data_IF_406909064155
#
_entry.id   IF_406909064155
#
_cell.length_a   1.000
_cell.length_b   1.000
_cell.length_c   1.000
_cell.angle_alpha   90.00
_cell.angle_beta   90.00
_cell.angle_gamma   90.00
#
_symmetry.space_group_name_H-M   'P 1'
#
loop_
_entity.id
_entity.type
_entity.pdbx_description
1 polymer ?
#
# COMPACT_ATOMS: atom_id res chain seq x y z
N UNK A 1 10.11 -11.40 3.00
CA UNK A 1 8.44 -11.19 4.23
C UNK A 1 8.63 -10.04 5.09
N UNK A 2 7.35 -10.03 4.96
CA UNK A 2 6.51 -8.44 5.08
C UNK A 2 6.69 -8.47 6.86
N UNK A 3 7.80 -7.60 7.61
CA UNK A 3 7.37 -8.08 9.09
C UNK A 3 7.00 -6.33 9.67
N UNK A 4 6.50 -6.38 10.83
CA UNK A 4 5.95 -5.10 11.31
C UNK A 4 6.77 -4.31 12.16
N UNK A 5 6.65 -2.91 11.86
CA UNK A 5 7.58 -2.06 12.71
C UNK A 5 6.44 -1.57 13.56
N UNK A 6 7.07 -2.03 15.00
CA UNK A 6 6.18 -1.60 16.44
C UNK A 6 6.25 -0.32 16.68
N UNK A 7 7.25 0.42 16.09
CA UNK A 7 7.92 1.76 17.05
C UNK A 7 6.93 2.61 15.81
N UNK A 8 6.13 2.92 15.21
CA UNK A 8 5.87 3.99 14.04
C UNK A 8 5.46 4.91 14.92
N UNK A 9 5.78 6.06 14.43
CA UNK A 9 5.42 7.61 14.36
C UNK A 9 3.54 7.44 14.12
N UNK A 10 2.86 7.96 15.61
CA UNK A 10 1.37 7.77 15.42
C UNK A 10 1.11 9.45 14.84
N UNK A 11 0.16 9.58 13.74
CA UNK A 11 -0.44 11.31 13.80
C UNK A 11 -1.38 11.44 14.98
N UNK A 12 -1.40 12.68 15.23
CA UNK A 12 -2.54 12.56 16.25
C UNK A 12 -3.92 13.29 15.19
N UNK A 13 -4.84 12.58 15.04
CA UNK A 13 -6.01 12.90 14.25
C UNK A 13 -5.67 12.05 12.81
N UNK A 14 -4.68 11.55 12.78
CA UNK A 14 -4.52 10.35 11.44
C UNK A 14 -5.41 8.34 11.95
N UNK A 15 -5.67 8.41 13.26
CA UNK A 15 -6.69 6.79 13.41
C UNK A 15 -5.23 6.34 13.72
N UNK A 16 -5.10 5.10 14.27
CA UNK A 16 -4.12 3.95 14.21
C UNK A 16 -3.35 3.84 13.16
N UNK A 17 -2.13 3.67 12.99
CA UNK A 17 -1.11 3.69 11.69
C UNK A 17 -0.60 1.99 12.64
N UNK A 18 -0.84 1.35 11.43
CA UNK A 18 0.68 0.18 10.81
C UNK A 18 1.76 0.21 9.88
N UNK A 19 2.92 0.59 10.05
CA UNK A 19 3.53 -0.20 8.95
C UNK A 19 4.11 -1.51 9.12
N UNK A 20 4.67 -2.13 8.08
CA UNK A 20 4.98 -3.58 7.61
C UNK A 20 5.88 -3.68 6.09
N UNK A 21 6.85 -4.20 6.46
CA UNK A 21 8.46 -3.90 5.42
C UNK A 21 8.74 -4.98 5.39
N UNK A 22 9.58 -5.32 3.89
CA UNK A 22 10.48 -5.79 3.61
C UNK A 22 11.35 -5.32 2.65
N UNK A 23 12.29 -6.20 1.69
CA UNK A 23 13.39 -5.83 0.53
C UNK A 23 12.79 -5.24 -0.65
N UNK A 24 11.40 -5.73 -0.64
CA UNK A 24 10.20 -5.12 -2.17
C UNK A 24 9.29 -4.29 -1.67
N UNK A 25 8.26 -4.50 -0.74
CA UNK A 25 7.14 -3.88 -0.34
C UNK A 25 7.65 -2.95 1.31
N UNK A 26 6.55 -1.91 0.50
CA UNK A 26 6.27 -1.34 2.32
C UNK A 26 5.03 -0.89 1.86
N UNK A 27 4.28 -1.50 3.46
CA UNK A 27 2.72 -1.13 3.26
C UNK A 27 2.13 -0.71 4.53
N UNK A 28 1.74 0.77 4.60
CA UNK A 28 1.32 1.23 5.24
C UNK A 28 -0.26 1.06 5.57
N UNK A 29 -1.18 0.79 6.75
CA UNK A 29 -2.63 0.95 7.09
C UNK A 29 -2.59 2.04 8.25
N UNK A 30 -3.81 2.44 7.28
CA UNK A 30 -4.81 3.51 8.24
C UNK A 30 -5.76 2.61 9.02
N UNK A 31 -6.20 3.43 10.23
CA UNK A 31 -7.45 2.43 11.06
C UNK A 31 -8.15 3.92 11.59
N UNK A 32 -9.85 3.28 11.13
CA UNK A 32 -10.57 4.42 11.91
C UNK A 32 -11.20 3.75 13.38
N UNK A 33 -11.52 4.89 14.69
CA UNK A 33 -11.62 4.46 15.50
C UNK A 33 -12.06 3.53 16.27
N UNK A 34 -12.75 3.01 14.91
CA UNK A 34 -13.57 1.65 15.92
C UNK A 34 -13.05 0.52 15.29
N UNK A 35 -11.50 0.76 14.42
CA UNK A 35 -10.54 -0.58 14.72
C UNK A 35 -11.02 -1.18 12.93
N UNK A 36 -11.71 -0.37 12.60
CA UNK A 36 -12.24 -1.08 10.76
C UNK A 36 -11.07 -0.30 9.73
N UNK A 37 -10.54 -1.08 8.84
CA UNK A 37 -9.47 -0.17 7.93
C UNK A 37 -9.95 1.00 7.00
N UNK A 38 -9.52 2.31 7.58
CA UNK A 38 -9.83 3.03 6.71
C UNK A 38 -9.24 3.67 5.38
N UNK A 39 -7.91 3.15 5.11
CA UNK A 39 -7.11 2.82 4.08
C UNK A 39 -5.24 2.11 4.25
N UNK A 40 -5.11 1.58 2.86
CA UNK A 40 -3.92 1.38 2.87
C UNK A 40 -3.12 2.29 2.04
N UNK A 41 -1.81 1.93 2.12
CA UNK A 41 -0.95 2.51 0.76
C UNK A 41 0.59 1.27 0.58
N UNK A 42 0.08 0.59 -0.74
CA UNK A 42 1.58 -0.24 -0.28
C UNK A 42 2.47 0.34 -2.11
N UNK A 43 3.75 0.88 -1.16
CA UNK A 43 5.05 1.01 -1.87
C UNK A 43 5.38 -0.44 -2.45
N UNK A 44 6.07 -0.61 -3.42
CA UNK A 44 6.85 -1.86 -4.51
C UNK A 44 7.65 -1.18 -5.02
N UNK A 45 8.44 -2.16 -5.52
CA UNK A 45 9.72 -1.70 -6.58
C UNK A 45 10.86 -1.16 -5.97
N UNK A 46 11.25 -0.92 -4.54
CA UNK A 46 11.94 0.09 -3.75
C UNK A 46 13.53 0.43 -4.34
N UNK A 47 14.21 -0.68 -5.33
CA UNK A 47 15.34 -0.84 -5.85
C UNK A 47 15.21 -0.22 -6.85
N UNK A 48 14.14 -0.55 -8.07
CA UNK A 48 14.08 0.02 -9.55
C UNK A 48 13.49 0.94 -9.85
N UNK A 49 12.24 0.99 -9.97
CA UNK A 49 11.15 2.15 -10.39
C UNK A 49 9.51 2.00 -9.24
N UNK A 50 10.13 2.67 -7.75
CA UNK A 50 9.46 2.46 -6.71
C UNK A 50 8.19 3.08 -6.81
N UNK A 51 7.09 2.17 -6.73
CA UNK A 51 5.27 2.64 -7.19
C UNK A 51 4.92 2.83 -5.82
N UNK A 52 3.98 3.48 -5.71
CA UNK A 52 2.72 3.02 -4.41
C UNK A 52 1.16 3.08 -5.06
N UNK A 53 0.50 2.14 -4.68
CA UNK A 53 -0.67 1.92 -4.93
C UNK A 53 -1.52 2.28 -3.22
N UNK A 54 -2.39 3.01 -3.45
CA UNK A 54 -3.16 3.71 -1.85
C UNK A 54 -4.52 3.85 -2.19
N UNK A 55 -5.18 3.10 -1.45
CA UNK A 55 -6.77 2.88 -1.31
C UNK A 55 -7.17 3.62 0.05
N UNK A 56 -8.27 3.93 -0.46
CA UNK A 56 -9.21 5.12 0.66
C UNK A 56 -10.60 4.61 0.91
N UNK A 57 -10.98 4.36 1.71
CA UNK A 57 -12.47 3.99 1.73
C UNK A 57 -13.35 5.10 1.35
N UNK A 58 -12.72 6.55 1.19
CA UNK A 58 -13.60 7.25 1.03
C UNK A 58 -13.32 7.78 -0.30
N UNK A 59 -11.92 8.12 -0.83
CA UNK A 59 -11.44 7.90 -2.33
C UNK A 59 -10.95 7.21 -3.47
N UNK A 60 -11.55 5.96 -3.07
CA UNK A 60 -11.34 4.88 -4.09
C UNK A 60 -9.63 4.82 -4.13
N UNK A 61 -9.12 4.12 -5.19
CA UNK A 61 -7.32 3.41 -5.68
C UNK A 61 -6.04 5.27 -6.09
N UNK A 62 -6.04 5.54 -5.69
CA UNK A 62 -4.75 5.96 -6.87
C UNK A 62 -3.07 5.36 -6.97
N UNK A 63 -2.76 5.24 -8.32
CA UNK A 63 -1.75 4.49 -8.02
C UNK A 63 -0.05 5.52 -8.71
N UNK A 64 0.60 5.78 -7.95
CA UNK A 64 1.87 6.60 -8.14
C UNK A 64 3.41 6.01 -8.32
N UNK A 65 3.94 6.84 -9.79
CA UNK A 65 5.31 6.51 -9.11
C UNK A 65 6.04 7.49 -8.44
N UNK A 66 6.97 6.85 -7.47
CA UNK A 66 7.63 7.32 -6.52
C UNK A 66 9.15 8.06 -7.36
N UNK A 67 9.25 9.29 -7.64
CA UNK A 67 10.84 9.56 -8.21
C UNK A 67 11.53 10.04 -6.43
N UNK A 68 12.66 9.55 -6.54
CA UNK A 68 13.49 9.89 -5.21
C UNK A 68 13.76 11.27 -5.13
N UNK A 69 13.47 12.30 -5.17
CA UNK A 69 13.41 13.43 -4.82
C UNK A 69 12.06 14.40 -4.30
N UNK A 70 10.94 14.05 -4.18
CA UNK A 70 10.10 14.53 -3.27
C UNK A 70 9.37 13.79 -2.01
N UNK A 71 9.34 14.41 -1.08
CA UNK A 71 8.73 14.07 0.68
C UNK A 71 7.47 13.54 0.65
N UNK A 72 7.19 12.55 0.92
CA UNK A 72 5.79 12.11 1.25
C UNK A 72 4.78 12.97 1.37
N UNK A 73 3.44 13.11 0.56
CA UNK A 73 2.91 14.06 1.10
C UNK A 73 2.67 15.62 -0.34
N UNK A 74 2.91 15.21 -1.52
CA UNK A 74 1.94 15.81 -2.48
C UNK A 74 1.40 15.09 -3.32
N UNK A 75 0.60 15.29 -3.65
CA UNK A 75 -0.72 15.16 -4.29
C UNK A 75 -0.20 15.22 -5.60
N UNK A 76 -0.13 14.14 -6.53
CA UNK A 76 -0.23 14.08 -8.00
C UNK A 76 -0.93 13.61 -8.40
N UNK A 77 -2.19 13.73 -8.08
CA UNK A 77 -3.69 12.80 -8.83
C UNK A 77 -3.42 12.95 -9.89
N UNK A 78 -3.46 11.72 -10.76
CA UNK A 78 -3.78 11.16 -12.23
C UNK A 78 -4.04 10.13 -12.18
N UNK A 79 -5.55 9.61 -12.75
CA UNK A 79 -6.05 8.26 -12.96
C UNK A 79 -5.27 7.97 -13.83
N UNK A 80 -5.10 6.10 -14.19
CA UNK A 80 -4.61 5.71 -15.01
C UNK A 80 -4.95 4.62 -15.82
N UNK A 81 -5.74 5.09 -17.23
CA UNK A 81 -5.51 4.21 -18.30
C UNK A 81 -3.94 4.50 -18.81
N UNK A 82 -3.09 2.74 -18.43
CA UNK A 82 -2.11 2.70 -19.78
C UNK A 82 -2.60 2.14 -20.66
N UNK A 83 -2.09 2.54 -21.85
CA UNK A 83 -2.38 1.85 -23.05
C UNK A 83 -1.30 0.96 -23.27
N UNK A 84 -0.20 1.08 -23.06
CA UNK A 84 0.79 0.93 -23.36
C UNK A 84 2.41 0.13 -22.13
N UNK A 85 1.68 0.18 -21.53
CA UNK A 85 3.04 0.13 -19.74
C UNK A 85 1.93 -0.78 -18.78
N UNK A 86 1.70 -2.34 -18.91
CA UNK A 86 0.86 -2.99 -18.00
C UNK A 86 1.78 -3.08 -16.41
N UNK A 87 0.92 -1.97 -15.62
CA UNK A 87 0.96 -2.46 -14.42
C UNK A 87 0.05 -3.60 -13.89
N UNK A 88 0.47 -4.53 -13.92
CA UNK A 88 0.25 -6.01 -13.55
C UNK A 88 0.32 -6.35 -12.26
N UNK A 89 -0.71 -6.03 -11.84
CA UNK A 89 -1.32 -5.83 -10.46
C UNK A 89 -1.72 -7.12 -10.21
N UNK A 90 -2.02 -8.44 -10.89
CA UNK A 90 -1.82 -9.58 -10.50
C UNK A 90 -0.75 -10.57 -10.19
N UNK A 91 0.62 -10.08 -10.88
CA UNK A 91 1.83 -10.18 -10.15
C UNK A 91 2.19 -9.67 -9.16
N UNK A 92 1.57 -8.56 -8.62
CA UNK A 92 2.28 -7.86 -7.34
C UNK A 92 1.12 -8.33 -6.55
N UNK A 93 -0.08 -8.80 -6.55
CA UNK A 93 -1.18 -9.47 -6.02
C UNK A 93 -0.11 -10.94 -5.79
N UNK A 94 -0.05 -11.55 -6.31
CA UNK A 94 0.85 -13.04 -6.26
C UNK A 94 2.18 -12.68 -5.50
N UNK A 95 3.15 -11.94 -5.35
CA UNK A 95 4.23 -11.90 -4.69
C UNK A 95 4.13 -10.95 -3.35
N UNK A 96 3.07 -9.88 -3.49
CA UNK A 96 2.35 -9.55 -1.67
C UNK A 96 1.74 -11.13 -1.11
N UNK A 97 1.24 -11.72 -1.13
CA UNK A 97 0.23 -13.09 -0.97
C UNK A 97 1.64 -13.63 0.08
N UNK A 98 2.76 -13.80 -1.12
CA UNK A 98 3.70 -14.70 -0.78
C UNK A 98 4.17 -14.09 0.55
N UNK A 99 4.86 -12.69 0.06
CA UNK A 99 5.30 -11.81 1.37
C UNK A 99 4.65 -11.36 2.36
N UNK A 100 3.22 -11.64 2.82
CA UNK A 100 2.86 -10.84 3.80
C UNK A 100 2.30 -12.57 4.69
N UNK A 101 2.44 -13.66 3.88
CA UNK A 101 2.29 -14.70 4.67
C UNK A 101 2.63 -14.64 6.72
N UNK A 102 3.22 -14.18 6.78
CA UNK A 102 3.69 -14.34 8.50
C UNK A 102 3.16 -13.13 9.60
N UNK A 103 1.96 -12.04 8.40
CA UNK A 103 1.80 -10.72 9.12
C UNK A 103 0.63 -11.48 9.63
N UNK A 104 -0.37 -10.55 10.19
CA UNK A 104 -1.81 -10.49 10.47
C UNK A 104 -2.48 -11.14 9.07
N UNK A 105 -3.77 -12.02 9.58
CA UNK A 105 -4.41 -12.69 8.68
C UNK A 105 -5.35 -11.60 8.01
N UNK A 106 -5.98 -10.81 8.78
CA UNK A 106 -7.02 -9.75 8.27
C UNK A 106 -6.52 -8.92 7.44
N UNK A 107 -4.83 -8.25 8.14
CA UNK A 107 -4.32 -6.99 7.16
C UNK A 107 -4.18 -8.29 5.75
N UNK A 108 -3.85 -9.16 5.78
CA UNK A 108 -3.39 -9.62 4.74
C UNK A 108 -4.06 -9.51 3.36
N UNK A 109 -4.82 -10.58 4.20
CA UNK A 109 -6.57 -11.09 3.60
C UNK A 109 -7.12 -9.74 2.69
N UNK A 110 -7.07 -8.89 3.80
CA UNK A 110 -8.23 -7.58 3.02
C UNK A 110 -7.16 -6.68 2.17
N UNK A 111 -5.99 -6.62 2.02
CA UNK A 111 -4.92 -5.71 0.88
C UNK A 111 -5.03 -6.74 -0.13
N UNK A 112 -4.90 -8.15 -0.09
CA UNK A 112 -4.95 -8.37 -1.17
C UNK A 112 -6.43 -8.81 -1.94
N UNK A 113 -7.20 -8.93 -1.29
CA UNK A 113 -8.27 -8.65 -1.96
C UNK A 113 -8.94 -7.19 -2.43
N UNK A 114 -8.12 -6.28 -1.93
CA UNK A 114 -8.16 -4.68 -2.44
C UNK A 114 -7.04 -4.78 -4.03
N UNK A 115 -6.22 -5.67 -3.72
CA UNK A 115 -5.56 -5.58 -5.01
C UNK A 115 -5.81 -6.44 -6.15
N UNK A 116 -6.09 -7.48 -6.48
CA UNK A 116 -7.29 -8.25 -7.04
C UNK A 116 -8.66 -7.45 -7.41
N UNK A 117 -9.16 -6.53 -6.80
CA UNK A 117 -10.53 -5.61 -6.98
C UNK A 117 -10.11 -4.36 -8.11
N UNK A 118 -8.71 -4.22 -7.93
CA UNK A 118 -8.15 -2.70 -8.54
C UNK A 118 -7.74 -3.23 -10.17
N UNK A 119 -7.79 -4.52 -10.62
CA UNK A 119 -7.74 -5.09 -12.33
C UNK A 119 -8.65 -5.37 -12.63
#
# INVERSE_FOLDING_TARGET
MLTEVKEVRQIENEGLRRWFTDSYFDLILWYEEDGDIEGFQLCYDKMEDERALTWRKECGYSHEKIDDGETPGRMKMTPVLVPDGSFDVNTIARHFKEEAREIDTQVSGFVYQKLLLFG
#
